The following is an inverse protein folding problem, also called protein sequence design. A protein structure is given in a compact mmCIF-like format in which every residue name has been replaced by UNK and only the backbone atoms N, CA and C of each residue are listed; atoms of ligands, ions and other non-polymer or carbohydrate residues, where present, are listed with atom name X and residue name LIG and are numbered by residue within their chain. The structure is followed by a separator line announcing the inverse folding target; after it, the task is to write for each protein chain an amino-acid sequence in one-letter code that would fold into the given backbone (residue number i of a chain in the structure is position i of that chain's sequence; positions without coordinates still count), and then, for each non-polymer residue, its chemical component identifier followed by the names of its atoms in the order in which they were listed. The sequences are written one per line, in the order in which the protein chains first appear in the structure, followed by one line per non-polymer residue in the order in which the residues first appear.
data_IF_874180978108
#
_entry.id   IF_874180978108
#
_cell.length_a   1.000
_cell.length_b   1.000
_cell.length_c   1.000
_cell.angle_alpha   90.00
_cell.angle_beta   90.00
_cell.angle_gamma   90.00
#
_symmetry.space_group_name_H-M   'P 1'
#
loop_
_entity.id
_entity.type
_entity.pdbx_description
1 polymer ?
#
# COMPACT_ATOMS: atom_id res chain seq x y z
N UNK A 1 10.16 59.28 -4.29
CA UNK A 1 10.52 58.95 -3.23
C UNK A 1 10.34 57.76 -2.74
N UNK A 2 11.04 57.07 -1.63
CA UNK A 2 11.02 55.56 -1.12
C UNK A 2 9.46 55.79 -0.49
N UNK A 3 9.49 54.45 0.41
CA UNK A 3 7.95 54.20 0.32
C UNK A 3 7.15 54.25 1.45
N UNK A 4 6.04 53.32 1.63
CA UNK A 4 5.20 52.87 3.04
C UNK A 4 4.95 51.52 2.91
N UNK A 5 5.46 50.87 3.75
CA UNK A 5 5.53 49.51 3.47
C UNK A 5 4.01 48.98 4.57
N UNK A 6 2.96 47.58 4.41
CA UNK A 6 2.52 47.22 4.95
C UNK A 6 2.94 45.73 4.85
N UNK A 7 3.22 45.08 6.19
CA UNK A 7 3.66 43.74 6.00
C UNK A 7 2.19 43.15 6.33
N UNK A 8 2.31 41.71 5.29
CA UNK A 8 0.85 40.61 5.83
C UNK A 8 1.79 39.44 5.89
N UNK A 9 2.24 39.06 7.02
CA UNK A 9 3.07 37.88 7.46
C UNK A 9 1.59 36.63 7.57
N UNK A 10 1.08 36.33 6.87
CA UNK A 10 0.39 34.76 7.14
C UNK A 10 1.32 33.89 7.83
N UNK A 11 0.49 33.25 9.34
CA UNK A 11 1.30 32.33 9.66
C UNK A 11 0.00 31.17 9.61
N UNK A 12 0.75 30.11 9.11
CA UNK A 12 0.35 28.81 8.34
C UNK A 12 0.25 28.46 10.25
N UNK A 13 -1.29 28.17 10.55
CA UNK A 13 -1.31 26.84 11.71
C UNK A 13 -1.17 25.14 11.62
N UNK A 14 -0.20 25.06 11.26
CA UNK A 14 -0.29 23.90 11.13
C UNK A 14 -0.23 23.03 12.70
N UNK A 15 -1.26 22.15 13.38
CA UNK A 15 -1.31 21.84 14.68
C UNK A 15 -1.12 20.12 14.30
N UNK A 16 0.09 20.12 14.60
CA UNK A 16 0.75 18.51 14.78
C UNK A 16 -0.24 18.03 16.20
N UNK A 17 -1.05 16.67 15.53
CA UNK A 17 -1.76 16.22 16.26
C UNK A 17 -0.96 15.76 17.52
N UNK A 18 -0.45 15.86 18.24
CA UNK A 18 -0.01 15.88 19.63
C UNK A 18 0.83 17.19 20.30
N UNK A 19 -0.08 18.14 20.99
CA UNK A 19 0.53 18.68 21.57
C UNK A 19 -0.80 19.90 22.15
N UNK A 20 -1.00 19.65 23.60
CA UNK A 20 -1.82 20.22 24.67
C UNK A 20 -1.98 19.58 25.85
N UNK A 21 -0.29 19.36 26.47
CA UNK A 21 -0.45 20.12 28.10
C UNK A 21 0.61 20.25 28.78
N UNK A 22 1.73 21.16 28.87
CA UNK A 22 2.84 21.53 29.46
C UNK A 22 2.68 21.51 30.77
N UNK A 23 3.46 20.43 31.35
CA UNK A 23 3.94 19.95 32.54
C UNK A 23 5.50 19.57 32.42
N UNK A 24 6.47 19.62 33.24
CA UNK A 24 7.82 19.51 32.69
C UNK A 24 8.37 18.11 32.88
N UNK A 25 9.25 17.87 31.45
CA UNK A 25 10.05 16.28 31.79
C UNK A 25 9.89 15.57 32.78
N UNK A 26 8.59 14.81 32.79
CA UNK A 26 8.57 13.34 33.92
C UNK A 26 7.02 12.35 32.80
N UNK A 27 8.14 11.73 32.19
CA UNK A 27 7.03 10.85 31.94
C UNK A 27 6.21 11.32 30.87
N UNK A 28 5.98 11.76 29.93
CA UNK A 28 4.68 11.62 29.15
C UNK A 28 4.34 10.07 28.61
N UNK A 29 3.58 9.46 29.58
CA UNK A 29 3.29 8.20 29.13
C UNK A 29 2.61 7.96 28.09
N UNK A 30 2.88 7.31 27.27
CA UNK A 30 2.76 6.95 25.62
C UNK A 30 1.86 6.61 25.99
N UNK A 31 0.38 7.06 25.29
CA UNK A 31 -0.92 7.29 24.92
C UNK A 31 -0.94 5.07 24.43
N UNK A 32 -1.33 5.07 25.11
CA UNK A 32 -1.58 3.09 24.70
C UNK A 32 -2.22 3.15 22.83
N UNK A 33 -1.81 2.73 21.77
CA UNK A 33 -2.96 2.66 20.29
C UNK A 33 -4.16 2.37 21.16
N UNK A 34 -4.96 1.00 22.03
CA UNK A 34 -5.82 1.50 22.45
C UNK A 34 -6.82 2.76 22.72
N UNK A 35 -6.43 4.05 23.87
CA UNK A 35 -6.55 4.60 24.03
C UNK A 35 -6.49 5.77 23.27
N UNK A 36 -5.56 6.08 22.00
CA UNK A 36 -5.11 6.49 21.05
C UNK A 36 -6.25 6.67 19.80
N UNK A 37 -6.81 4.94 19.88
CA UNK A 37 -7.91 4.89 19.27
C UNK A 37 -9.94 5.20 19.47
N UNK A 38 -9.34 5.55 21.23
CA UNK A 38 -10.94 5.30 21.10
C UNK A 38 -11.17 6.66 21.11
N UNK A 39 -10.09 7.59 21.66
CA UNK A 39 -9.80 8.92 21.45
C UNK A 39 -10.09 9.84 19.92
N UNK A 40 -9.38 9.11 18.96
CA UNK A 40 -10.12 9.65 18.03
C UNK A 40 -11.27 8.97 17.20
N UNK A 41 -11.56 8.25 17.49
CA UNK A 41 -13.32 7.60 16.85
C UNK A 41 -14.20 8.28 17.56
N UNK A 42 -13.92 9.11 19.25
CA UNK A 42 -14.98 10.21 20.02
C UNK A 42 -14.58 11.57 18.84
N UNK A 43 -13.67 12.00 18.46
CA UNK A 43 -13.30 13.00 17.70
C UNK A 43 -14.23 13.13 16.29
N UNK A 44 -14.06 11.60 16.10
CA UNK A 44 -14.33 11.74 14.43
C UNK A 44 -16.15 12.01 14.63
N UNK A 45 -16.89 11.30 15.68
CA UNK A 45 -18.15 11.25 15.69
C UNK A 45 -18.28 12.64 16.09
N UNK A 46 -17.66 13.37 16.61
CA UNK A 46 -17.54 15.13 17.09
C UNK A 46 -18.06 15.54 16.01
N UNK A 47 -16.98 15.02 14.84
CA UNK A 47 -17.19 16.56 13.66
C UNK A 47 -18.26 16.10 13.02
N UNK A 48 -18.48 14.20 12.76
CA UNK A 48 -19.66 13.88 12.33
C UNK A 48 -21.25 14.67 12.43
N UNK A 49 -21.74 14.43 13.65
CA UNK A 49 -22.19 15.09 14.54
C UNK A 49 -22.45 16.48 14.11
N UNK A 50 -21.52 17.19 14.33
CA UNK A 50 -21.77 18.49 14.03
C UNK A 50 -21.63 19.29 12.68
N UNK A 51 -20.94 18.53 11.81
CA UNK A 51 -21.52 18.76 10.66
C UNK A 51 -22.66 17.69 9.69
N UNK A 52 -23.42 16.83 10.49
CA UNK A 52 -24.65 16.92 10.08
C UNK A 52 -25.69 18.20 10.92
N UNK A 53 -25.41 18.50 11.86
CA UNK A 53 -26.44 19.57 12.43
C UNK A 53 -26.55 20.70 11.74
N UNK A 54 -25.35 20.84 11.21
CA UNK A 54 -25.38 21.81 9.89
C UNK A 54 -26.37 21.63 8.61
N UNK A 55 -26.51 20.38 8.18
CA UNK A 55 -26.92 19.62 6.88
C UNK A 55 -25.91 19.63 5.92
N UNK A 56 -25.11 18.81 6.25
CA UNK A 56 -23.93 18.37 4.87
C UNK A 56 -24.47 17.36 4.73
N UNK A 57 -25.41 16.45 4.99
CA UNK A 57 -25.67 15.29 4.54
C UNK A 57 -24.72 14.06 4.33
N UNK A 58 -25.28 12.63 4.37
CA UNK A 58 -24.13 11.63 4.33
C UNK A 58 -23.28 11.34 3.42
N UNK A 59 -21.72 11.05 3.22
CA UNK A 59 -21.09 10.89 2.51
C UNK A 59 -21.23 9.98 1.44
N UNK A 60 -21.59 8.55 2.12
CA UNK A 60 -22.06 7.20 1.21
C UNK A 60 -20.52 7.03 0.94
N UNK A 61 -19.98 6.24 0.29
CA UNK A 61 -19.17 5.26 -0.34
C UNK A 61 -18.27 6.26 -1.10
N UNK A 62 -18.50 7.24 -1.09
CA UNK A 62 -17.58 8.13 -2.22
C UNK A 62 -16.48 8.69 -1.75
N UNK A 63 -16.24 8.97 -0.05
CA UNK A 63 -15.38 9.08 0.62
C UNK A 63 -14.38 7.80 1.37
N UNK A 64 -14.89 6.79 1.29
CA UNK A 64 -14.38 5.50 1.61
C UNK A 64 -13.00 5.50 1.48
N UNK A 65 -12.17 5.50 2.18
CA UNK A 65 -10.46 5.21 2.28
C UNK A 65 -9.93 6.45 2.21
N UNK A 66 -10.19 7.54 2.03
CA UNK A 66 -10.00 9.08 1.95
C UNK A 66 -8.63 8.85 3.15
N UNK A 67 -7.72 9.50 3.22
CA UNK A 67 -6.33 9.69 3.20
C UNK A 67 -5.59 8.55 4.34
N UNK A 68 -6.15 7.28 4.06
CA UNK A 68 -5.84 5.78 4.53
C UNK A 68 -4.73 5.79 4.20
N UNK A 69 -3.83 5.69 2.87
CA UNK A 69 -2.40 5.24 3.20
C UNK A 69 -1.43 6.29 3.60
N UNK A 70 -2.24 7.82 3.98
CA UNK A 70 -1.23 8.90 4.85
C UNK A 70 -0.88 8.33 5.96
N UNK A 71 -1.95 7.89 6.52
CA UNK A 71 -2.85 7.27 8.21
C UNK A 71 -1.72 6.42 8.54
N UNK A 72 -2.14 5.24 7.46
CA UNK A 72 -1.05 3.81 7.62
C UNK A 72 0.34 3.72 7.97
N UNK A 73 0.30 5.10 6.86
CA UNK A 73 2.53 5.05 6.99
C UNK A 73 2.63 5.74 8.23
N UNK A 74 2.28 6.99 8.31
CA UNK A 74 2.57 7.65 9.30
C UNK A 74 2.17 6.71 11.10
N UNK A 75 0.96 6.63 11.04
CA UNK A 75 1.21 5.45 12.28
C UNK A 75 2.22 4.20 12.64
N UNK A 76 2.55 3.30 11.08
CA UNK A 76 3.71 2.65 11.31
C UNK A 76 4.91 2.81 11.19
N UNK A 77 4.87 4.12 10.53
CA UNK A 77 6.34 5.05 10.78
C UNK A 77 6.61 4.97 11.95
N UNK A 78 5.54 5.37 13.14
CA UNK A 78 5.63 6.05 14.65
C UNK A 78 6.10 4.85 15.50
N UNK A 79 5.43 3.39 15.10
CA UNK A 79 5.39 2.22 15.69
C UNK A 79 6.86 1.38 15.43
N UNK A 80 7.24 1.95 14.63
CA UNK A 80 9.23 1.64 13.80
C UNK A 80 9.89 2.59 14.50
N UNK A 81 9.54 4.04 14.71
CA UNK A 81 10.40 4.83 15.47
C UNK A 81 11.23 5.85 14.50
N UNK A 82 10.10 6.06 13.52
CA UNK A 82 10.39 7.04 12.09
C UNK A 82 9.73 7.86 12.37
N UNK A 83 10.23 9.42 13.46
CA UNK A 83 9.40 9.88 13.89
C UNK A 83 9.66 11.38 13.22
N UNK A 84 10.72 11.76 12.87
CA UNK A 84 11.40 12.74 12.01
C UNK A 84 10.86 12.74 10.10
N UNK A 85 10.55 11.64 10.16
CA UNK A 85 10.09 11.27 8.61
C UNK A 85 9.33 11.13 8.18
N UNK A 86 8.18 10.99 8.80
CA UNK A 86 6.95 11.13 8.90
C UNK A 86 6.06 12.87 9.23
N UNK A 87 7.12 13.13 9.73
CA UNK A 87 6.30 14.85 10.12
C UNK A 87 5.34 15.55 9.50
N UNK A 88 5.69 15.03 7.85
CA UNK A 88 4.50 15.81 7.15
C UNK A 88 3.44 14.66 7.04
N UNK A 89 3.64 13.52 6.83
CA UNK A 89 2.98 12.09 6.95
C UNK A 89 1.38 12.16 8.26
N UNK A 90 1.99 12.91 9.34
CA UNK A 90 1.08 12.99 10.87
C UNK A 90 0.69 14.37 10.66
N UNK A 91 0.82 15.61 9.55
CA UNK A 91 0.18 16.93 9.56
C UNK A 91 -0.70 16.50 8.82
N UNK A 92 -1.90 16.86 9.96
CA UNK A 92 -3.90 17.17 9.31
C UNK A 92 -4.08 18.71 9.40
N UNK A 93 -4.65 18.94 9.09
CA UNK A 93 -5.60 20.06 8.93
C UNK A 93 -6.67 20.28 9.55
N UNK A 94 -7.20 20.66 10.48
CA UNK A 94 -8.03 20.37 11.20
C UNK A 94 -9.35 21.33 11.39
N UNK A 95 -9.96 21.49 10.62
CA UNK A 95 -11.00 22.39 10.26
C UNK A 95 -11.82 23.07 11.72
N UNK A 96 -12.12 24.52 12.15
CA UNK A 96 -12.56 24.88 13.50
C UNK A 96 -14.43 24.34 13.28
N UNK A 97 -14.21 23.85 14.49
CA UNK A 97 -16.19 23.44 14.21
C UNK A 97 -16.91 24.91 14.72
N UNK A 98 -17.40 25.07 12.99
CA UNK A 98 -18.04 26.75 13.18
C UNK A 98 -18.94 26.50 12.48
N UNK A 99 -20.35 26.89 12.56
CA UNK A 99 -20.88 27.27 11.32
C UNK A 99 -20.74 28.65 10.50
N UNK A 100 -19.29 28.90 10.26
CA UNK A 100 -19.21 29.36 9.17
C UNK A 100 -18.42 28.97 7.74
N UNK A 101 -17.68 27.37 8.91
CA UNK A 101 -16.94 26.48 7.58
C UNK A 101 -18.08 25.65 7.09
N UNK A 102 -17.49 25.59 5.60
CA UNK A 102 -18.59 24.36 5.17
C UNK A 102 -18.75 23.64 6.19
N UNK A 103 -19.95 22.65 6.21
CA UNK A 103 -20.50 21.49 6.14
C UNK A 103 -19.53 20.03 5.75
N UNK A 104 -19.51 20.01 4.47
CA UNK A 104 -18.86 18.82 3.65
C UNK A 104 -17.52 19.11 4.12
N UNK A 105 -17.03 20.52 4.47
CA UNK A 105 -15.55 19.99 4.86
C UNK A 105 -15.13 19.74 6.12
N UNK A 106 -16.47 19.69 7.11
CA UNK A 106 -16.17 19.16 8.58
C UNK A 106 -16.39 17.75 8.42
N UNK A 107 -17.47 17.60 7.47
CA UNK A 107 -17.73 16.09 7.40
C UNK A 107 -16.62 15.06 6.81
N UNK A 108 -16.05 15.84 5.86
CA UNK A 108 -14.45 15.20 5.59
C UNK A 108 -14.02 14.72 6.07
N UNK A 109 -13.39 15.99 7.41
CA UNK A 109 -12.44 15.95 8.25
C UNK A 109 -12.86 14.27 9.40
N UNK A 110 -14.24 14.30 9.48
CA UNK A 110 -14.28 12.82 9.98
C UNK A 110 -14.14 12.14 9.70
N UNK A 111 -14.61 11.64 8.40
CA UNK A 111 -14.14 10.25 7.59
C UNK A 111 -13.02 10.26 7.20
N UNK A 112 -11.81 11.43 7.17
CA UNK A 112 -10.54 11.11 7.29
C UNK A 112 -9.85 10.74 8.64
N UNK A 113 -10.65 11.13 9.91
CA UNK A 113 -10.72 10.44 11.09
C UNK A 113 -10.97 8.84 11.41
N UNK A 114 -11.75 8.67 10.79
CA UNK A 114 -12.40 7.25 10.41
C UNK A 114 -11.43 6.51 10.13
N UNK A 115 -11.06 7.01 8.67
CA UNK A 115 -9.81 6.35 7.76
C UNK A 115 -8.28 6.33 9.12
N UNK A 116 -7.89 7.26 9.73
CA UNK A 116 -7.35 6.72 10.58
C UNK A 116 -7.27 5.93 11.65
N UNK A 117 -8.69 5.56 12.29
CA UNK A 117 -9.09 4.79 13.19
C UNK A 117 -9.18 3.55 12.25
N UNK A 118 -9.51 2.79 11.02
CA UNK A 118 -9.20 1.87 10.71
C UNK A 118 -7.61 1.44 10.13
N UNK A 119 -6.88 2.76 9.83
CA UNK A 119 -5.20 2.15 9.76
C UNK A 119 -4.66 2.23 10.96
N UNK A 120 -5.06 2.61 11.79
CA UNK A 120 -4.65 2.59 13.62
C UNK A 120 -4.72 0.74 13.82
N UNK A 121 -5.97 0.42 13.77
CA UNK A 121 -6.36 -1.06 13.87
C UNK A 121 -6.08 -2.09 13.40
N UNK A 122 -5.53 -1.79 12.08
CA UNK A 122 -4.93 -2.82 11.30
C UNK A 122 -3.61 -2.65 11.50
N UNK A 123 -2.73 -1.62 11.69
CA UNK A 123 -1.60 -1.35 11.85
C UNK A 123 -0.82 -2.57 13.34
N UNK A 124 -2.27 -2.11 14.55
CA UNK A 124 -1.82 -2.74 15.94
C UNK A 124 -1.84 -4.25 15.51
N UNK A 125 -2.85 -4.76 14.60
CA UNK A 125 -2.78 -6.56 14.17
C UNK A 125 -0.93 -6.96 13.64
N UNK A 126 -0.73 -5.86 12.99
CA UNK A 126 0.51 -6.42 12.08
C UNK A 126 1.42 -6.56 13.34
N UNK A 127 2.21 -8.12 12.95
CA UNK A 127 3.43 -8.56 12.97
C UNK A 127 4.34 -7.38 12.89
N UNK A 128 5.59 -7.41 13.68
CA UNK A 128 6.57 -6.44 13.39
C UNK A 128 6.98 -6.73 12.11
N UNK A 129 7.46 -7.79 11.38
CA UNK A 129 7.82 -7.87 10.31
C UNK A 129 6.55 -7.57 9.39
N UNK A 130 5.71 -7.86 9.00
CA UNK A 130 4.35 -7.09 8.21
C UNK A 130 4.39 -5.85 8.48
N UNK A 131 4.37 -5.18 9.80
CA UNK A 131 5.08 -3.74 9.55
C UNK A 131 6.00 -2.91 8.68
N UNK A 132 7.51 -3.70 9.13
CA UNK A 132 8.09 -3.35 7.81
C UNK A 132 8.24 -3.31 6.85
N UNK A 133 7.43 -4.97 6.03
CA UNK A 133 7.17 -4.91 4.60
C UNK A 133 6.38 -4.06 3.92
N UNK A 134 5.14 -3.52 5.29
CA UNK A 134 4.25 -2.10 4.87
C UNK A 134 4.86 -0.85 4.81
N UNK A 135 6.00 -0.54 5.64
CA UNK A 135 6.36 0.22 5.37
C UNK A 135 7.76 0.61 4.21
N UNK A 136 8.10 -0.21 3.85
CA UNK A 136 9.15 -0.28 2.71
C UNK A 136 8.24 -0.45 1.57
N UNK A 137 7.27 -1.62 1.34
CA UNK A 137 6.24 -1.16 0.23
C UNK A 137 5.33 0.05 0.02
N UNK A 138 4.82 0.37 0.80
CA UNK A 138 3.19 1.63 0.77
C UNK A 138 4.14 2.77 1.32
N UNK A 139 5.04 3.00 1.92
CA UNK A 139 5.09 3.92 2.49
C UNK A 139 6.02 4.88 2.11
N UNK A 140 7.31 4.31 2.04
CA UNK A 140 8.77 4.85 1.52
C UNK A 140 8.87 5.50 0.26
N UNK A 141 9.22 6.68 0.19
CA UNK A 141 8.80 7.78 -0.85
C UNK A 141 7.52 8.55 -1.02
N UNK A 142 6.48 8.52 -0.09
CA UNK A 142 5.29 8.90 -0.30
C UNK A 142 5.13 9.75 0.67
N UNK A 143 3.86 10.79 0.81
CA UNK A 143 4.01 11.54 1.43
C UNK A 143 4.77 12.07 2.60
N UNK A 144 5.78 12.67 2.29
CA UNK A 144 7.09 13.73 2.35
C UNK A 144 8.14 12.50 3.06
N UNK A 145 7.85 11.28 3.00
CA UNK A 145 8.31 10.44 3.52
C UNK A 145 10.11 9.89 2.78
N UNK A 146 11.08 10.11 3.45
CA UNK A 146 12.24 10.29 2.09
C UNK A 146 12.37 8.63 1.69
N UNK A 147 13.04 8.92 0.66
CA UNK A 147 13.43 7.84 0.42
C UNK A 147 14.66 6.48 1.17
N UNK A 148 15.68 7.80 2.14
CA UNK A 148 16.28 7.00 2.79
C UNK A 148 15.54 6.18 4.53
N UNK A 149 14.78 6.45 4.42
CA UNK A 149 13.55 5.58 5.52
C UNK A 149 13.65 4.43 5.03
N UNK A 150 13.87 3.36 3.97
CA UNK A 150 13.76 2.58 4.04
C UNK A 150 14.70 1.44 4.94
N UNK A 151 14.22 0.60 5.49
CA UNK A 151 14.32 -0.67 6.05
C UNK A 151 15.22 -1.66 5.20
N UNK A 152 16.59 -1.26 5.46
CA UNK A 152 17.52 -2.47 4.87
C UNK A 152 17.87 -3.46 5.92
N UNK A 153 16.72 -4.45 6.10
CA UNK A 153 16.51 -5.52 7.24
C UNK A 153 17.01 -7.27 6.64
N UNK A 154 18.19 -7.61 6.56
CA UNK A 154 18.22 -9.04 5.86
C UNK A 154 17.37 -10.07 6.37
N UNK A 155 16.62 -9.67 7.77
CA UNK A 155 15.70 -11.08 8.00
C UNK A 155 13.83 -10.59 7.88
N UNK A 156 14.32 -9.24 6.69
CA UNK A 156 13.03 -9.40 6.14
C UNK A 156 12.53 -10.23 5.20
N UNK A 157 12.32 -11.78 5.17
CA UNK A 157 12.13 -12.76 3.82
C UNK A 157 10.81 -12.74 3.40
N UNK A 158 9.97 -11.88 3.32
CA UNK A 158 8.83 -11.90 3.31
C UNK A 158 8.02 -12.47 4.32
N UNK A 159 6.25 -12.13 4.53
CA UNK A 159 5.63 -12.41 5.29
C UNK A 159 4.70 -13.79 4.21
N UNK A 160 4.61 -15.15 5.22
CA UNK A 160 3.87 -16.02 4.51
C UNK A 160 2.78 -15.97 5.75
N UNK A 161 1.42 -15.80 5.36
CA UNK A 161 0.61 -15.90 6.80
C UNK A 161 -1.08 -16.57 6.40
N UNK A 162 -1.54 -17.71 7.10
CA UNK A 162 -2.86 -17.97 6.10
C UNK A 162 -4.01 -16.91 6.92
N UNK A 163 -4.95 -17.04 5.67
CA UNK A 163 -6.01 -16.48 6.26
C UNK A 163 -7.17 -17.37 6.01
N UNK A 164 -7.72 -17.74 5.99
CA UNK A 164 -8.87 -19.31 6.01
C UNK A 164 -7.83 -20.28 5.13
N UNK A 165 -8.95 -20.33 3.71
CA UNK A 165 -7.96 -20.62 2.59
C UNK A 165 -6.88 -20.12 1.66
N UNK A 166 -6.53 -18.88 2.49
CA UNK A 166 -5.77 -17.98 1.48
C UNK A 166 -4.26 -17.82 2.29
N UNK A 167 -3.36 -18.49 1.17
CA UNK A 167 -1.32 -17.83 1.69
C UNK A 167 -1.65 -16.54 1.32
N UNK A 168 -1.37 -16.01 2.40
CA UNK A 168 -1.02 -13.96 2.11
C UNK A 168 0.32 -14.04 2.50
N UNK A 169 0.80 -13.62 1.12
CA UNK A 169 2.23 -13.38 0.86
C UNK A 169 2.68 -12.04 0.70
N UNK A 170 3.36 -11.39 1.76
CA UNK A 170 3.68 -9.78 1.70
C UNK A 170 5.13 -9.53 2.05
N UNK A 171 5.85 -8.73 1.30
CA UNK A 171 6.71 -8.35 1.32
C UNK A 171 7.50 -8.98 -0.08
N UNK A 172 9.26 -8.76 0.01
CA UNK A 172 10.21 -9.24 -0.93
C UNK A 172 10.32 -10.24 -1.74
N UNK A 173 10.33 -10.43 -2.97
CA UNK A 173 10.16 -11.88 -3.99
C UNK A 173 12.02 -11.47 -3.14
N UNK A 174 12.52 -12.31 -2.40
CA UNK A 174 14.24 -12.47 -2.49
C UNK A 174 14.15 -13.62 -2.75
N UNK A 175 15.63 -14.20 -2.93
CA UNK A 175 16.51 -15.57 -3.23
C UNK A 175 15.95 -16.34 -2.22
N UNK A 176 15.49 -17.42 -2.74
CA UNK A 176 14.81 -18.95 -2.11
C UNK A 176 13.85 -18.32 -1.47
N UNK A 177 13.02 -17.01 -1.99
CA UNK A 177 11.62 -17.29 -1.76
C UNK A 177 10.59 -18.13 -2.83
N UNK A 178 10.95 -18.59 -3.79
CA UNK A 178 10.01 -20.05 -3.94
C UNK A 178 10.36 -21.38 -3.23
N UNK A 179 11.20 -21.52 -2.38
CA UNK A 179 11.90 -22.51 -1.76
C UNK A 179 10.86 -22.53 -0.49
N UNK A 180 10.61 -21.26 0.04
CA UNK A 180 9.85 -20.89 1.62
C UNK A 180 8.56 -20.87 1.16
N UNK A 181 8.10 -20.61 -0.18
CA UNK A 181 6.93 -20.35 -0.80
C UNK A 181 5.92 -21.63 -0.64
N UNK A 182 7.00 -22.56 -1.29
CA UNK A 182 6.77 -24.34 -1.61
C UNK A 182 6.41 -24.63 -0.36
N UNK A 183 7.41 -24.89 0.84
CA UNK A 183 7.27 -24.66 2.13
C UNK A 183 5.79 -24.28 2.55
N UNK A 184 5.40 -23.34 2.47
CA UNK A 184 4.33 -22.76 2.91
C UNK A 184 2.71 -23.67 2.54
N UNK A 185 3.15 -23.70 1.35
CA UNK A 185 1.79 -24.26 0.69
C UNK A 185 2.10 -25.61 1.29
N UNK A 186 3.28 -26.69 1.04
CA UNK A 186 3.00 -27.88 1.54
C UNK A 186 2.60 -28.40 2.96
N UNK A 187 3.02 -27.08 3.55
CA UNK A 187 2.53 -27.08 5.21
C UNK A 187 0.65 -26.84 5.55
N UNK A 188 0.22 -26.39 4.16
CA UNK A 188 -1.18 -25.71 4.16
C UNK A 188 -1.64 -26.61 2.58
N UNK A 189 -2.09 -27.85 3.13
CA UNK A 189 -2.24 -27.80 1.57
C UNK A 189 -4.28 -27.69 1.07
N UNK A 190 -4.76 -27.20 2.14
CA UNK A 190 -6.03 -27.10 2.29
C UNK A 190 -6.43 -25.29 1.27
N UNK A 191 -5.37 -25.11 1.32
CA UNK A 191 -5.03 -23.91 0.33
C UNK A 191 -5.85 -23.73 -1.36
N UNK A 192 -6.37 -22.71 -1.43
CA UNK A 192 -7.09 -22.79 -3.07
C UNK A 192 -7.01 -21.42 -3.50
N UNK A 193 -6.11 -20.67 -2.55
CA UNK A 193 -6.10 -18.61 -2.84
C UNK A 193 -4.41 -18.04 -2.48
N UNK A 194 -4.02 -17.53 -3.29
CA UNK A 194 -2.97 -16.44 -3.00
C UNK A 194 -3.01 -15.06 -2.70
N UNK A 195 -3.08 -14.24 -1.88
CA UNK A 195 -3.12 -13.05 -1.51
C UNK A 195 -1.66 -12.08 -1.83
N UNK A 196 -1.04 -11.71 -2.77
CA UNK A 196 0.15 -10.79 -3.34
C UNK A 196 0.02 -9.52 -2.92
N UNK A 197 1.21 -9.10 -1.97
CA UNK A 197 1.66 -7.76 -2.24
C UNK A 197 3.18 -7.94 -1.73
N UNK A 198 3.72 -6.66 -2.84
CA UNK A 198 5.55 -7.16 -2.66
C UNK A 198 6.07 -6.19 -3.74
N UNK A 199 7.41 -5.67 -3.76
CA UNK A 199 8.02 -4.57 -4.06
C UNK A 199 8.81 -5.05 -5.18
N UNK A 200 8.49 -6.69 -5.29
CA UNK A 200 9.33 -7.48 -6.68
C UNK A 200 10.69 -8.04 -6.24
N UNK A 201 11.98 -8.22 -7.37
CA UNK A 201 12.69 -8.64 -6.04
C UNK A 201 13.31 -9.99 -7.41
N UNK A 202 13.55 -11.34 -6.80
CA UNK A 202 13.81 -11.76 -8.12
C UNK A 202 12.93 -12.50 -9.18
N UNK A 203 13.33 -12.13 -10.70
CA UNK A 203 12.45 -12.47 -11.19
C UNK A 203 12.26 -14.08 -11.58
N UNK A 204 13.43 -14.86 -11.39
CA UNK A 204 13.65 -16.40 -11.29
C UNK A 204 13.05 -16.99 -10.24
N UNK A 205 12.77 -16.56 -8.87
CA UNK A 205 11.70 -17.02 -7.98
C UNK A 205 10.30 -16.88 -8.12
N UNK A 206 10.31 -15.88 -8.87
CA UNK A 206 8.88 -15.03 -9.11
C UNK A 206 8.06 -16.19 -10.33
N UNK A 207 9.03 -16.29 -11.32
CA UNK A 207 8.58 -17.58 -12.01
C UNK A 207 7.98 -18.95 -11.67
N UNK A 208 9.20 -19.21 -11.12
CA UNK A 208 8.84 -20.45 -10.10
C UNK A 208 7.68 -20.27 -9.79
N UNK A 209 7.61 -19.32 -8.67
CA UNK A 209 6.39 -19.45 -7.86
C UNK A 209 5.25 -19.56 -8.34
N UNK A 210 5.29 -18.41 -9.47
CA UNK A 210 4.08 -18.80 -10.65
C UNK A 210 3.66 -19.90 -10.96
N UNK A 211 4.68 -20.69 -11.58
CA UNK A 211 4.59 -22.51 -12.10
C UNK A 211 3.51 -22.73 -11.21
N UNK A 212 4.47 -22.98 -10.02
CA UNK A 212 3.96 -23.91 -8.68
C UNK A 212 2.51 -23.57 -8.12
N UNK A 213 2.18 -22.04 -8.25
CA UNK A 213 0.90 -21.43 -8.29
C UNK A 213 -0.09 -22.78 -9.87
N UNK A 214 0.44 -22.34 -10.54
CA UNK A 214 -0.28 -23.00 -12.03
C UNK A 214 -0.26 -24.53 -11.43
N UNK A 215 0.71 -25.15 -11.57
CA UNK A 215 0.72 -26.53 -11.02
C UNK A 215 -0.29 -27.18 -10.12
N UNK A 216 -0.65 -26.18 -8.69
CA UNK A 216 -1.65 -26.57 -7.64
C UNK A 216 -3.20 -26.15 -7.88
N UNK A 217 -3.25 -25.46 -9.23
CA UNK A 217 -4.29 -25.13 -9.87
C UNK A 217 -5.36 -23.58 -8.71
N UNK A 218 -4.08 -23.02 -8.11
CA UNK A 218 -4.54 -22.05 -7.19
C UNK A 218 -4.93 -20.54 -8.13
N UNK A 219 -6.16 -19.82 -7.17
CA UNK A 219 -6.38 -18.64 -7.62
C UNK A 219 -5.37 -17.37 -7.29
N UNK A 220 -5.36 -16.71 -7.78
CA UNK A 220 -4.45 -15.13 -6.64
C UNK A 220 -5.28 -13.95 -6.73
N UNK A 221 -5.03 -12.97 -5.78
CA UNK A 221 -5.46 -11.78 -5.78
C UNK A 221 -4.41 -10.86 -5.50
N UNK A 222 -5.14 -9.68 -5.07
CA UNK A 222 -3.73 -8.67 -4.43
C UNK A 222 -4.22 -8.77 -3.07
N UNK A 223 -3.36 -8.68 -1.74
CA UNK A 223 -3.29 -8.10 -0.70
C UNK A 223 -2.95 -6.86 -0.33
N UNK A 224 -2.42 -5.99 -1.49
CA UNK A 224 -1.67 -4.72 -1.50
C UNK A 224 -0.87 -4.11 -2.53
N UNK A 225 -0.22 -3.70 -2.97
CA UNK A 225 0.55 -3.33 -4.13
C UNK A 225 2.00 -4.59 -4.68
N UNK A 226 1.32 -4.90 -5.98
CA UNK A 226 2.56 -5.95 -6.52
C UNK A 226 3.28 -5.12 -7.55
N UNK A 227 4.64 -4.71 -7.14
CA UNK A 227 5.25 -3.96 -8.24
C UNK A 227 6.23 -5.31 -8.90
N UNK A 228 7.06 -4.91 -10.21
CA UNK A 228 8.19 -5.48 -10.46
C UNK A 228 8.22 -6.88 -11.11
N UNK A 229 8.66 -8.34 -9.88
CA UNK A 229 9.05 -9.60 -10.22
C UNK A 229 7.39 -9.94 -9.48
N UNK A 230 7.03 -8.98 -8.99
CA UNK A 230 5.46 -10.02 -7.86
C UNK A 230 4.28 -10.03 -9.19
N UNK A 231 4.39 -9.10 -10.23
CA UNK A 231 2.82 -9.63 -11.63
C UNK A 231 3.14 -10.50 -11.97
N UNK A 232 4.44 -11.08 -12.15
CA UNK A 232 4.83 -12.69 -12.83
C UNK A 232 4.20 -13.85 -12.06
N UNK A 233 3.84 -13.51 -10.04
CA UNK A 233 3.67 -14.89 -9.44
C UNK A 233 2.33 -14.43 -9.55
N UNK A 234 1.90 -13.32 -9.35
CA UNK A 234 0.11 -13.53 -9.70
C UNK A 234 -0.14 -13.35 -10.51
N UNK A 235 0.63 -13.66 -12.11
CA UNK A 235 -0.53 -14.16 -13.43
C UNK A 235 0.03 -16.10 -12.80
N UNK A 236 0.91 -16.43 -12.04
CA UNK A 236 0.40 -18.19 -12.15
C UNK A 236 -0.79 -18.51 -11.93
N UNK A 237 -1.80 -17.36 -11.41
CA UNK A 237 -3.12 -17.83 -10.63
C UNK A 237 -4.08 -18.04 -11.85
N UNK A 238 -5.06 -19.66 -11.78
CA UNK A 238 -5.86 -19.99 -12.78
C UNK A 238 -7.18 -19.27 -12.78
N UNK A 239 -7.36 -18.06 -11.87
CA UNK A 239 -8.37 -17.09 -11.61
C UNK A 239 -7.28 -16.24 -10.80
N UNK A 240 -7.32 -15.22 -11.73
CA UNK A 240 -6.93 -14.00 -10.98
C UNK A 240 -7.93 -12.72 -10.77
N UNK A 241 -8.14 -12.70 -9.47
CA UNK A 241 -9.09 -11.36 -9.06
C UNK A 241 -8.62 -10.09 -8.59
N UNK A 242 -8.84 -9.12 -8.57
CA UNK A 242 -8.28 -7.45 -8.58
C UNK A 242 -9.79 -7.17 -7.73
N UNK A 243 -9.80 -6.60 -6.99
CA UNK A 243 -10.71 -5.75 -5.76
C UNK A 243 -10.52 -4.29 -5.62
N UNK A 244 -11.33 -3.41 -6.18
CA UNK A 244 -11.16 -2.13 -5.75
C UNK A 244 -11.30 -1.65 -4.50
N UNK A 245 -9.64 -0.53 -4.40
CA UNK A 245 -9.95 -0.26 -2.71
C UNK A 245 -8.50 0.90 -3.19
N UNK A 246 -7.99 0.93 -1.72
CA UNK A 246 -6.79 1.69 -1.72
C UNK A 246 -5.56 0.77 -2.14
N UNK A 247 -5.15 1.08 -3.07
CA UNK A 247 -3.92 -0.13 -3.12
C UNK A 247 -3.59 -1.85 -4.22
N UNK A 248 -4.93 -1.64 -5.28
CA UNK A 248 -4.48 -3.36 -5.52
C UNK A 248 -3.30 -2.75 -6.99
N UNK A 249 -2.55 -2.71 -6.85
CA UNK A 249 -1.79 -1.69 -8.44
C UNK A 249 -0.59 -2.64 -8.81
N UNK A 250 -1.22 -3.18 -10.32
CA UNK A 250 0.30 -4.16 -10.75
C UNK A 250 0.91 -3.12 -11.51
N UNK A 251 2.48 -3.31 -11.18
CA UNK A 251 3.48 -2.14 -11.65
C UNK A 251 4.35 -2.79 -12.30
N UNK A 252 4.77 -2.90 -13.39
CA UNK A 252 6.24 -3.16 -14.39
C UNK A 252 7.35 -2.03 -15.02
N UNK A 253 8.37 -2.68 -14.74
CA UNK A 253 9.05 -1.88 -15.33
C UNK A 253 10.38 -2.90 -15.73
N UNK A 254 11.50 -2.59 -16.54
CA UNK A 254 12.77 -2.92 -16.94
C UNK A 254 13.30 -3.91 -16.24
N UNK A 255 13.33 -5.31 -16.14
CA UNK A 255 14.17 -5.83 -15.51
C UNK A 255 16.07 -5.65 -16.09
N UNK A 256 16.49 -5.23 -13.98
CA UNK A 256 17.42 -4.95 -13.95
C UNK A 256 18.33 -5.74 -13.31
N UNK A 257 19.64 -5.07 -12.82
CA UNK A 257 20.46 -6.35 -11.68
C UNK A 257 21.28 -5.56 -11.23
N UNK A 258 22.53 -5.60 -10.42
CA UNK A 258 23.02 -4.98 -9.23
C UNK A 258 24.31 -4.05 -10.86
N UNK A 259 24.66 -4.47 -12.26
CA UNK A 259 25.19 -3.40 -13.26
C UNK A 259 24.15 -2.67 -13.91
N UNK A 260 22.83 -2.61 -13.52
CA UNK A 260 21.71 -1.71 -14.68
C UNK A 260 20.99 -2.45 -15.05
N UNK A 261 20.02 -1.92 -15.58
CA UNK A 261 18.85 -2.41 -16.63
C UNK A 261 19.57 -3.43 -17.99
N UNK A 262 18.74 -4.87 -17.45
CA UNK A 262 19.16 -5.86 -18.34
C UNK A 262 18.82 -5.27 -19.95
N UNK A 263 19.46 -5.73 -20.99
CA UNK A 263 18.83 -5.87 -22.35
C UNK A 263 18.11 -6.19 -22.88
N UNK A 264 16.90 -6.19 -23.46
CA UNK A 264 15.95 -6.60 -24.18
C UNK A 264 15.80 -7.67 -24.91
N UNK A 265 17.38 -8.15 -25.19
CA UNK A 265 17.94 -9.56 -25.91
C UNK A 265 18.15 -10.38 -24.99
N UNK A 266 18.95 -10.25 -23.76
CA UNK A 266 18.97 -10.64 -23.07
C UNK A 266 17.89 -11.94 -22.63
N UNK A 267 18.30 -13.23 -22.23
CA UNK A 267 17.30 -14.65 -22.09
C UNK A 267 16.41 -14.71 -21.08
N UNK A 268 16.75 -13.41 -20.49
CA UNK A 268 15.37 -13.20 -19.07
C UNK A 268 14.03 -13.10 -19.62
N UNK A 269 14.20 -12.07 -20.56
CA UNK A 269 12.72 -11.66 -21.24
C UNK A 269 11.86 -12.69 -22.36
N UNK A 270 13.23 -13.70 -22.29
CA UNK A 270 12.64 -14.80 -23.47
C UNK A 270 12.04 -15.93 -22.44
N UNK A 271 12.58 -15.99 -20.86
CA UNK A 271 12.01 -17.14 -20.31
C UNK A 271 10.83 -16.49 -19.86
N UNK A 272 10.82 -14.94 -19.84
CA UNK A 272 9.45 -14.02 -19.35
C UNK A 272 8.26 -14.86 -20.23
N UNK A 273 8.79 -14.73 -21.40
CA UNK A 273 7.79 -14.58 -22.44
C UNK A 273 7.15 -15.85 -22.85
N UNK A 274 8.25 -17.14 -22.52
CA UNK A 274 7.37 -18.26 -22.20
C UNK A 274 6.80 -18.70 -21.12
N UNK A 275 7.24 -17.87 -20.12
CA UNK A 275 6.37 -18.17 -18.58
C UNK A 275 4.82 -17.62 -19.30
N UNK A 276 5.08 -16.35 -19.48
CA UNK A 276 3.50 -15.66 -19.84
C UNK A 276 2.45 -16.26 -20.55
N UNK A 277 3.42 -16.80 -22.06
CA UNK A 277 2.61 -17.82 -23.24
C UNK A 277 1.98 -18.52 -22.13
N UNK A 278 2.53 -19.63 -20.93
CA UNK A 278 2.29 -20.82 -20.70
C UNK A 278 1.35 -20.47 -19.24
N UNK A 279 1.15 -19.32 -18.59
CA UNK A 279 0.08 -18.77 -18.29
C UNK A 279 -1.21 -18.51 -18.80
N UNK A 280 -1.36 -18.71 -20.22
CA UNK A 280 -2.25 -17.99 -21.19
C UNK A 280 -2.33 -16.20 -20.95
N UNK A 281 -1.34 -15.68 -20.56
CA UNK A 281 -1.16 -13.95 -21.16
C UNK A 281 -0.28 -14.01 -21.92
N UNK A 282 -1.08 -12.51 -22.26
CA UNK A 282 -0.56 -12.25 -23.66
C UNK A 282 1.26 -11.31 -23.55
N UNK A 283 2.38 -11.76 -23.95
CA UNK A 283 3.54 -11.19 -23.55
C UNK A 283 4.07 -10.07 -24.07
N UNK A 284 3.52 -9.87 -25.22
CA UNK A 284 3.63 -8.26 -25.99
C UNK A 284 3.06 -7.34 -25.12
N UNK A 285 1.85 -7.41 -24.58
CA UNK A 285 1.21 -6.66 -23.33
C UNK A 285 2.07 -6.44 -22.29
N UNK A 286 2.54 -7.80 -21.54
CA UNK A 286 3.13 -7.22 -20.57
C UNK A 286 4.73 -6.62 -20.44
N UNK A 287 5.11 -7.61 -21.23
CA UNK A 287 6.97 -6.93 -21.73
C UNK A 287 6.61 -5.62 -22.08
N UNK A 288 5.69 -5.14 -23.44
CA UNK A 288 5.55 -3.91 -23.83
C UNK A 288 5.42 -2.64 -22.78
N UNK A 289 4.67 -3.38 -21.31
CA UNK A 289 4.90 -2.60 -20.15
C UNK A 289 5.86 -2.47 -19.45
N UNK A 290 6.47 -3.51 -19.25
CA UNK A 290 8.13 -3.52 -18.33
C UNK A 290 8.83 -2.83 -18.94
N UNK A 291 8.90 -2.29 -20.56
CA UNK A 291 10.24 -1.40 -21.20
C UNK A 291 9.50 0.12 -21.00
N UNK A 292 8.38 0.35 -20.57
CA UNK A 292 7.39 1.63 -20.38
C UNK A 292 8.46 2.28 -19.13
N UNK A 293 8.52 1.71 -17.75
CA UNK A 293 9.71 2.62 -17.03
C UNK A 293 10.97 1.93 -16.40
N UNK A 294 12.33 2.79 -16.44
CA UNK A 294 13.12 1.76 -16.34
C UNK A 294 13.62 1.44 -14.92
N UNK A 295 14.52 1.58 -14.10
CA UNK A 295 14.53 0.31 -13.17
C UNK A 295 14.25 1.16 -11.95
N UNK A 296 14.14 2.83 -11.96
CA UNK A 296 13.71 4.10 -10.58
C UNK A 296 12.50 4.24 -11.01
N UNK A 297 11.60 3.89 -12.17
CA UNK A 297 10.44 4.40 -12.10
C UNK A 297 9.24 3.13 -12.10
N UNK A 298 8.02 3.22 -12.29
CA UNK A 298 7.04 1.93 -12.70
C UNK A 298 5.74 2.71 -13.41
N UNK A 299 5.67 1.64 -14.67
CA UNK A 299 4.49 2.01 -14.89
C UNK A 299 3.55 1.06 -14.58
N UNK A 300 2.20 1.20 -14.48
CA UNK A 300 1.17 0.80 -13.60
C UNK A 300 0.13 1.39 -15.37
N UNK A 301 -0.66 -0.34 -15.41
CA UNK A 301 -1.67 0.02 -16.67
C UNK A 301 -3.14 0.09 -15.65
N UNK A 302 -3.57 1.01 -16.66
CA UNK A 302 -5.32 1.37 -16.01
C UNK A 302 -5.73 -0.34 -15.75
N UNK A 303 -6.88 -0.30 -15.13
CA UNK A 303 -7.31 -1.58 -14.40
C UNK A 303 -8.50 -1.94 -15.60
N UNK A 304 -8.42 -1.06 -16.72
CA UNK A 304 -9.30 -1.87 -18.05
C UNK A 304 -8.45 -2.76 -18.87
N UNK A 305 -7.03 -2.41 -18.53
CA UNK A 305 -6.18 -2.86 -19.54
C UNK A 305 -5.77 -3.97 -19.52
N UNK A 306 -5.91 -4.77 -18.06
CA UNK A 306 -5.41 -5.68 -17.43
C UNK A 306 -6.14 -7.14 -17.58
N UNK A 307 -7.84 -7.03 -18.60
CA UNK A 307 -8.17 -8.15 -18.63
C UNK A 307 -7.74 -8.42 -20.14
N UNK A 308 -7.92 -7.69 -20.82
CA UNK A 308 -7.55 -8.06 -22.54
C UNK A 308 -6.61 -9.33 -22.57
N UNK A 309 -5.10 -8.58 -22.04
CA UNK A 309 -4.14 -9.73 -22.27
C UNK A 309 -4.09 -11.03 -21.32
N UNK A 310 -5.40 -11.41 -20.39
CA UNK A 310 -5.45 -12.38 -19.52
C UNK A 310 -4.26 -11.78 -18.26
N UNK A 311 -3.90 -10.97 -17.77
CA UNK A 311 -3.30 -10.82 -16.42
C UNK A 311 -3.90 -10.41 -15.16
N UNK A 312 -5.10 -10.16 -15.71
CA UNK A 312 -5.99 -10.37 -14.93
C UNK A 312 -7.52 -11.31 -15.24
N UNK A 313 -8.06 -12.41 -14.69
CA UNK A 313 -9.39 -12.60 -15.68
C UNK A 313 -10.70 -12.01 -14.78
N UNK A 314 -10.63 -11.46 -13.96
CA UNK A 314 -11.41 -10.42 -13.26
C UNK A 314 -10.92 -8.95 -12.48
N UNK A 315 -11.85 -8.01 -12.85
CA UNK A 315 -11.20 -6.64 -11.90
C UNK A 315 -12.71 -5.91 -11.63
N UNK A 316 -13.00 -5.98 -10.31
CA UNK A 316 -14.21 -5.56 -9.97
C UNK A 316 -14.63 -4.38 -10.59
N UNK A 317 -15.82 -4.33 -11.15
CA UNK A 317 -16.68 -3.67 -11.61
C UNK A 317 -15.95 -3.04 -13.05
N UNK A 318 -14.91 -3.64 -13.31
CA UNK A 318 -14.04 -3.57 -14.83
C UNK A 318 -14.11 -4.06 -15.86
N UNK A 319 -14.00 -5.63 -15.44
CA UNK A 319 -13.36 -6.56 -16.61
C UNK A 319 -13.83 -8.22 -16.39
N UNK A 320 -14.52 -8.98 -17.05
CA UNK A 320 -14.63 -10.33 -16.80
C UNK A 320 -13.96 -10.98 -17.88
N UNK A 321 -12.89 -11.82 -17.69
CA UNK A 321 -12.16 -12.54 -19.10
C UNK A 321 -12.46 -14.56 -18.75
#
# INVERSE_FOLDING_TARGET
MRPLSKNWTSLPGSIALVAALLTPASALAEISWEKAITAVEEKSSEYYDYAMSLGSGHPGTALNGIGHDQHICAITGRMLGFREEIEEAETLDEPPLSPDVDPMEIMIHAVTLDAWVAAARRAVELTENQKKSLWNLECVGKHGIPRSAYLDDPELKGDFSINGDTLVVYGDIDSGFHERFGDALDANPDIVQVALGSAGGSVYDALLAGVTIRERGLSTTLHGPCFSACPLVFMGGVKRTIWMGPGPHLGFHRVYNGTGEVPLSDDVYMHITEYLLRMDVNPAAVVGWMIKAGQYDMFEPDLEDLCPPKVATWVQRMCSS
#
